data_IF_635654343522
#
_entry.id   IF_635654343522
#
_cell.length_a   1.000
_cell.length_b   1.000
_cell.length_c   1.000
_cell.angle_alpha   90.00
_cell.angle_beta   90.00
_cell.angle_gamma   90.00
#
_symmetry.space_group_name_H-M   'P 1'
#
loop_
_entity.id
_entity.type
_entity.pdbx_description
1 polymer ?
#
# COMPACT_ATOMS: atom_id res chain seq x y z
N UNK A 1 3.62 19.67 -79.44
CA UNK A 1 3.75 20.75 -79.46
C UNK A 1 3.23 21.09 -77.79
N UNK A 2 4.00 21.40 -76.17
CA UNK A 2 4.44 21.70 -75.23
C UNK A 2 3.64 20.64 -74.45
N UNK A 3 3.91 20.34 -73.03
CA UNK A 3 5.34 21.37 -72.49
C UNK A 3 5.08 20.75 -70.84
N UNK A 4 5.99 20.88 -70.89
CA UNK A 4 6.30 20.81 -69.09
C UNK A 4 5.52 20.39 -67.91
N UNK A 5 5.68 19.69 -67.00
CA UNK A 5 6.87 20.10 -65.98
C UNK A 5 7.24 19.07 -64.60
N UNK A 6 8.20 18.07 -64.43
CA UNK A 6 9.13 18.74 -63.06
C UNK A 6 8.66 18.76 -61.92
N UNK A 7 9.40 17.85 -61.13
CA UNK A 7 10.28 17.14 -60.95
C UNK A 7 10.69 16.59 -59.64
N UNK A 8 11.24 15.82 -59.37
CA UNK A 8 12.15 14.60 -58.35
C UNK A 8 11.89 15.27 -56.77
N UNK A 9 11.98 14.08 -55.73
CA UNK A 9 12.96 14.54 -55.13
C UNK A 9 12.85 13.07 -54.27
N UNK A 10 14.59 12.52 -54.39
CA UNK A 10 14.86 11.08 -53.79
C UNK A 10 14.80 11.27 -52.16
N UNK A 11 14.38 10.58 -51.84
CA UNK A 11 14.19 9.65 -50.62
C UNK A 11 16.12 9.81 -49.89
N UNK A 12 16.26 10.77 -49.08
CA UNK A 12 17.28 11.18 -48.19
C UNK A 12 16.66 10.79 -46.95
N UNK A 13 17.42 9.41 -46.29
CA UNK A 13 16.99 9.47 -44.79
C UNK A 13 18.35 9.96 -43.65
N UNK A 14 18.48 10.88 -43.22
CA UNK A 14 19.28 11.24 -42.34
C UNK A 14 18.74 10.37 -41.10
N UNK A 15 19.62 9.51 -40.29
CA UNK A 15 19.95 9.77 -38.84
C UNK A 15 19.50 10.70 -37.82
N UNK A 16 18.61 10.58 -37.24
CA UNK A 16 18.74 10.72 -35.74
C UNK A 16 17.54 9.96 -34.69
N UNK A 17 18.10 9.47 -33.61
CA UNK A 17 17.06 9.39 -32.93
C UNK A 17 17.01 10.17 -31.72
N UNK A 18 15.65 10.29 -31.80
CA UNK A 18 14.75 11.20 -30.58
C UNK A 18 13.90 10.82 -29.34
N UNK A 19 14.22 9.41 -28.78
CA UNK A 19 13.47 9.37 -28.02
C UNK A 19 13.33 10.43 -26.55
N UNK A 20 11.85 11.06 -26.58
CA UNK A 20 12.26 11.82 -25.56
C UNK A 20 12.08 10.98 -23.96
N UNK A 21 13.54 10.71 -23.73
CA UNK A 21 13.63 10.13 -22.21
C UNK A 21 12.92 11.50 -21.51
N UNK A 22 12.03 11.98 -20.56
CA UNK A 22 12.02 12.47 -19.55
C UNK A 22 12.01 12.04 -18.71
N UNK A 23 13.62 11.80 -18.41
CA UNK A 23 14.45 11.71 -16.79
C UNK A 23 14.01 12.06 -15.97
N UNK A 24 13.37 12.14 -15.06
CA UNK A 24 13.06 13.15 -13.95
C UNK A 24 14.13 13.62 -13.23
N UNK A 25 13.98 14.74 -13.04
CA UNK A 25 14.71 15.73 -12.17
C UNK A 25 15.74 15.05 -11.24
N UNK A 26 14.84 14.58 -10.31
CA UNK A 26 14.91 13.63 -9.16
C UNK A 26 16.01 12.35 -9.30
N UNK A 27 16.62 11.93 -10.23
CA UNK A 27 17.48 11.11 -10.83
C UNK A 27 18.79 11.96 -10.66
N UNK A 28 18.90 12.90 -11.45
CA UNK A 28 20.16 13.85 -11.38
C UNK A 28 20.26 14.17 -9.91
N UNK A 29 19.25 14.42 -9.37
CA UNK A 29 19.68 15.08 -7.62
C UNK A 29 20.43 13.97 -7.02
N UNK A 30 20.15 12.87 -7.20
CA UNK A 30 21.16 11.78 -6.46
C UNK A 30 22.23 11.20 -7.11
N UNK A 31 22.53 11.76 -8.18
CA UNK A 31 23.61 11.30 -8.49
C UNK A 31 25.12 12.29 -8.15
N UNK A 32 24.55 13.80 -7.66
CA UNK A 32 25.35 14.26 -7.64
C UNK A 32 25.41 14.53 -5.61
N UNK A 33 24.94 13.89 -4.72
CA UNK A 33 25.15 13.74 -3.55
C UNK A 33 25.53 12.41 -2.97
N UNK A 34 26.63 12.07 -3.41
CA UNK A 34 26.92 10.44 -3.52
C UNK A 34 28.57 10.76 -3.73
N UNK A 35 29.24 11.68 -3.70
CA UNK A 35 31.10 11.37 -3.19
C UNK A 35 30.87 11.56 -1.95
N UNK A 36 30.56 10.48 -1.21
CA UNK A 36 31.52 10.35 0.06
C UNK A 36 31.31 8.71 0.70
N UNK A 37 31.58 7.87 -0.50
CA UNK A 37 32.18 6.31 -0.87
C UNK A 37 33.41 7.00 0.23
N UNK A 38 33.50 6.71 1.66
CA UNK A 38 34.18 6.74 2.80
C UNK A 38 35.01 5.44 2.34
N UNK A 39 36.63 5.58 1.38
CA UNK A 39 37.58 4.46 1.57
C UNK A 39 37.43 3.60 2.74
N UNK A 40 36.93 2.99 2.84
CA UNK A 40 36.98 1.58 4.29
C UNK A 40 38.80 1.41 4.38
N UNK A 41 38.97 2.26 5.36
CA UNK A 41 40.69 2.21 5.61
C UNK A 41 41.03 0.69 6.26
N UNK A 42 42.02 -0.19 5.25
CA UNK A 42 42.32 -0.95 5.57
C UNK A 42 42.79 -1.60 7.37
N UNK A 43 42.98 -0.59 8.29
CA UNK A 43 43.20 -0.19 9.82
C UNK A 43 41.71 -0.95 9.96
N UNK A 44 40.53 -0.34 9.90
CA UNK A 44 39.03 0.26 10.07
C UNK A 44 38.39 -1.89 9.70
N UNK A 45 38.80 -2.22 8.36
CA UNK A 45 38.42 -3.42 7.95
C UNK A 45 39.04 -4.96 9.06
N UNK A 46 40.50 -4.20 9.24
CA UNK A 46 41.34 -5.09 9.76
C UNK A 46 40.90 -5.69 11.59
N UNK A 47 40.12 -4.33 12.12
CA UNK A 47 40.18 -4.24 13.45
C UNK A 47 38.40 -5.39 13.32
N UNK A 48 37.95 -4.86 12.70
CA UNK A 48 36.32 -6.14 12.58
C UNK A 48 36.62 -7.26 12.20
N UNK A 49 37.45 -7.83 11.70
CA UNK A 49 38.26 -9.07 11.12
C UNK A 49 38.34 -9.62 12.02
N UNK A 50 39.38 -9.04 13.33
CA UNK A 50 39.52 -9.52 14.62
C UNK A 50 38.60 -9.54 15.44
N UNK A 51 37.49 -8.69 15.37
CA UNK A 51 36.52 -8.79 16.16
C UNK A 51 35.79 -9.99 15.94
N UNK A 52 35.25 -10.36 14.73
CA UNK A 52 34.72 -11.87 14.00
C UNK A 52 35.73 -12.77 14.85
N UNK A 53 36.64 -12.84 14.45
CA UNK A 53 37.72 -14.15 14.65
C UNK A 53 37.75 -14.36 16.61
N UNK A 54 37.32 -13.18 17.13
CA UNK A 54 37.24 -13.22 18.72
C UNK A 54 36.01 -14.05 18.94
N UNK A 55 34.76 -13.44 18.19
CA UNK A 55 33.47 -14.06 18.52
C UNK A 55 33.48 -15.56 18.15
N UNK A 56 33.88 -16.01 17.38
CA UNK A 56 33.88 -16.82 16.55
C UNK A 56 34.83 -17.85 17.40
N UNK A 57 36.19 -17.67 17.94
CA UNK A 57 36.38 -18.38 18.65
C UNK A 57 36.03 -18.36 20.38
N UNK A 58 34.93 -17.87 20.76
CA UNK A 58 34.23 -17.39 21.95
C UNK A 58 33.23 -18.24 21.79
N UNK A 59 32.48 -18.69 20.69
CA UNK A 59 31.60 -19.74 20.34
C UNK A 59 32.11 -21.11 20.58
N UNK A 60 33.38 -21.31 20.09
CA UNK A 60 33.89 -22.40 19.86
C UNK A 60 34.47 -23.27 21.36
N UNK A 61 35.12 -22.00 22.12
CA UNK A 61 35.11 -22.18 23.56
C UNK A 61 34.11 -22.78 24.73
N UNK A 62 32.59 -22.77 24.07
CA UNK A 62 31.79 -22.95 25.08
C UNK A 62 31.18 -24.36 24.74
N UNK A 63 32.07 -25.07 24.35
CA UNK A 63 31.92 -26.85 24.09
C UNK A 63 32.67 -27.45 24.68
N UNK A 64 33.06 -27.32 25.98
CA UNK A 64 33.30 -28.31 27.13
C UNK A 64 32.48 -28.40 28.36
N UNK A 65 31.17 -29.32 27.99
CA UNK A 65 30.85 -29.83 28.88
C UNK A 65 31.94 -31.15 29.09
N UNK A 66 32.56 -31.24 29.80
CA UNK A 66 33.81 -32.13 30.78
C UNK A 66 32.52 -33.04 30.73
N UNK A 67 32.73 -34.74 29.74
CA UNK A 67 32.57 -35.80 29.80
C UNK A 67 33.80 -37.05 29.99
N UNK A 68 33.88 -37.05 31.46
CA UNK A 68 34.86 -38.37 31.96
C UNK A 68 33.94 -39.59 31.58
N UNK A 69 34.65 -40.24 31.05
CA UNK A 69 34.55 -41.59 30.87
C UNK A 69 34.96 -42.40 31.52
N UNK A 70 34.26 -43.65 32.30
CA UNK A 70 34.86 -44.55 32.46
C UNK A 70 34.03 -46.15 32.38
N UNK A 71 34.69 -47.12 31.73
CA UNK A 71 34.49 -48.29 31.35
C UNK A 71 33.32 -49.18 32.24
N UNK A 72 33.30 -49.89 31.25
CA UNK A 72 32.11 -51.59 31.26
C UNK A 72 32.46 -52.56 32.33
N UNK A 73 31.63 -52.93 33.08
CA UNK A 73 31.48 -54.37 33.79
C UNK A 73 29.80 -54.61 33.60
N UNK A 74 29.87 -56.02 33.26
CA UNK A 74 28.32 -56.48 33.24
C UNK A 74 28.38 -57.53 34.83
N UNK A 75 26.92 -57.33 35.01
CA UNK A 75 26.24 -58.02 35.81
C UNK A 75 25.21 -58.41 36.21
N UNK A 76 24.16 -58.55 36.34
CA UNK A 76 23.17 -59.54 36.85
C UNK A 76 21.89 -58.62 37.95
N UNK A 77 20.76 -58.75 37.74
CA UNK A 77 19.25 -58.81 37.85
C UNK A 77 18.90 -57.95 38.95
N UNK A 78 16.95 -57.90 38.96
CA UNK A 78 16.37 -57.71 39.96
C UNK A 78 15.92 -56.22 40.26
N UNK A 79 14.63 -55.91 40.26
CA UNK A 79 13.47 -55.40 40.72
C UNK A 79 12.82 -54.19 40.61
N UNK A 80 11.53 -53.91 40.32
CA UNK A 80 11.02 -52.55 40.14
C UNK A 80 10.86 -52.27 41.66
N UNK A 81 10.68 -50.92 42.03
CA UNK A 81 9.38 -50.18 42.18
C UNK A 81 8.96 -48.55 41.84
N UNK A 82 8.34 -48.49 41.02
CA UNK A 82 6.73 -47.41 41.14
C UNK A 82 7.38 -46.25 41.84
N UNK A 83 7.41 -45.20 41.63
CA UNK A 83 7.24 -43.96 42.74
C UNK A 83 6.50 -42.75 41.62
N UNK A 84 5.40 -42.43 42.11
CA UNK A 84 4.22 -41.53 41.69
C UNK A 84 4.68 -39.90 41.74
N UNK A 85 4.73 -39.29 40.74
CA UNK A 85 4.67 -37.60 41.03
C UNK A 85 4.06 -37.33 40.20
N UNK A 86 2.04 -37.73 40.76
CA UNK A 86 0.86 -36.58 40.52
C UNK A 86 1.34 -35.01 41.00
N UNK A 87 2.13 -34.17 40.12
CA UNK A 87 1.36 -32.83 40.34
C UNK A 87 0.07 -32.83 39.60
N UNK A 88 -0.86 -32.76 39.96
CA UNK A 88 -2.34 -32.21 39.81
C UNK A 88 -2.11 -30.89 39.95
N UNK A 89 -2.04 -29.64 38.23
CA UNK A 89 -1.92 -28.97 37.96
C UNK A 89 -3.21 -28.60 37.59
N UNK A 90 -4.72 -27.95 38.12
CA UNK A 90 -5.39 -27.45 37.80
C UNK A 90 -5.42 -26.35 36.28
N UNK A 91 -6.34 -26.99 35.40
CA UNK A 91 -6.90 -26.24 34.23
C UNK A 91 -5.97 -25.47 32.88
N UNK A 92 -6.15 -25.60 31.89
CA UNK A 92 -7.13 -24.96 31.45
C UNK A 92 -7.28 -26.16 29.98
N UNK A 93 -8.98 -25.82 29.23
CA UNK A 93 -8.96 -26.87 28.05
C UNK A 93 -7.70 -26.59 27.01
N UNK A 94 -7.15 -27.88 26.42
CA UNK A 94 -6.72 -27.36 25.24
C UNK A 94 -7.06 -26.71 24.23
N UNK A 95 -6.58 -25.33 24.33
CA UNK A 95 -7.27 -24.74 22.97
C UNK A 95 -6.27 -25.50 22.28
N UNK A 96 -6.92 -25.67 20.79
CA UNK A 96 -5.88 -26.13 19.57
C UNK A 96 -4.64 -25.07 19.04
N UNK A 97 -3.84 -25.20 19.35
CA UNK A 97 -2.89 -24.32 18.41
C UNK A 97 -2.62 -24.23 17.19
N UNK A 98 -2.18 -23.24 16.77
CA UNK A 98 -2.22 -22.56 15.35
C UNK A 98 -0.88 -22.12 15.31
N UNK A 99 -0.35 -22.38 13.74
CA UNK A 99 1.25 -21.45 13.63
C UNK A 99 0.55 -20.40 12.76
N UNK A 100 1.14 -19.16 12.99
CA UNK A 100 1.49 -17.85 12.27
C UNK A 100 2.70 -17.89 10.62
N UNK A 101 1.82 -18.04 9.71
CA UNK A 101 2.46 -17.65 8.60
C UNK A 101 3.89 -16.83 7.94
N UNK A 102 3.49 -16.08 9.22
CA UNK A 102 5.07 -14.93 8.87
C UNK A 102 6.00 -15.44 10.00
N UNK A 103 5.24 -15.21 11.41
CA UNK A 103 6.80 -15.46 12.18
C UNK A 103 6.70 -16.98 12.98
N UNK A 104 5.92 -17.54 12.24
CA UNK A 104 6.28 -18.86 12.47
C UNK A 104 5.65 -19.78 13.69
N UNK A 105 5.71 -18.84 14.56
CA UNK A 105 4.86 -18.98 16.03
C UNK A 105 3.66 -20.04 15.97
N UNK A 106 3.59 -20.85 17.07
CA UNK A 106 2.30 -21.08 17.76
C UNK A 106 1.64 -20.15 18.58
N UNK A 107 0.27 -20.06 17.79
CA UNK A 107 -0.28 -19.13 18.84
C UNK A 107 -1.90 -19.69 19.46
N UNK A 108 -2.31 -19.09 20.63
CA UNK A 108 -3.94 -19.66 20.25
C UNK A 108 -4.58 -19.09 19.47
N UNK A 109 -6.00 -20.23 19.28
CA UNK A 109 -6.34 -19.53 17.90
C UNK A 109 -7.32 -18.38 18.44
N UNK A 110 -7.38 -17.46 19.41
CA UNK A 110 -7.38 -15.96 19.99
C UNK A 110 -6.55 -15.06 19.59
N UNK A 111 -5.24 -15.31 19.31
CA UNK A 111 -4.47 -14.32 19.04
C UNK A 111 -4.09 -14.81 17.39
N UNK A 112 -5.08 -15.62 16.71
CA UNK A 112 -4.76 -15.92 15.72
C UNK A 112 -6.26 -15.12 14.06
N UNK A 113 -5.41 -14.23 13.45
CA UNK A 113 -5.80 -13.63 12.75
C UNK A 113 -7.05 -14.40 11.70
N UNK A 114 -7.95 -14.03 11.66
CA UNK A 114 -8.92 -15.03 10.71
C UNK A 114 -9.52 -13.60 9.81
N UNK A 115 -9.61 -13.74 8.13
CA UNK A 115 -10.24 -12.67 7.44
C UNK A 115 -11.08 -13.89 6.91
N UNK A 116 -12.18 -12.94 6.53
CA UNK A 116 -13.17 -13.76 6.04
C UNK A 116 -13.36 -13.82 4.65
N UNK A 117 -12.20 -13.88 4.20
CA UNK A 117 -12.31 -13.49 2.37
C UNK A 117 -10.99 -14.66 2.24
N UNK A 118 -10.51 -15.66 2.89
CA UNK A 118 -9.58 -16.63 2.52
C UNK A 118 -9.03 -17.51 4.18
N UNK A 119 -8.59 -18.78 3.83
CA UNK A 119 -8.72 -19.22 5.10
C UNK A 119 -7.10 -19.25 5.35
N UNK A 120 -5.95 -18.14 4.90
CA UNK A 120 -4.72 -17.90 5.46
C UNK A 120 -4.68 -17.52 6.83
N UNK A 121 -3.83 -18.22 7.92
CA UNK A 121 -4.09 -17.85 9.23
C UNK A 121 -2.46 -16.98 9.51
N UNK A 122 -2.82 -16.19 10.40
CA UNK A 122 -1.19 -15.61 10.96
C UNK A 122 -1.94 -14.84 12.28
N UNK A 123 -1.00 -14.49 12.97
CA UNK A 123 -1.03 -13.70 14.44
C UNK A 123 -2.10 -12.80 14.76
N UNK A 124 -1.88 -12.05 15.32
CA UNK A 124 -2.86 -11.15 15.36
C UNK A 124 -1.71 -9.71 15.39
N UNK A 125 -0.74 -9.88 15.79
CA UNK A 125 0.57 -8.90 16.16
C UNK A 125 1.41 -9.05 14.84
N UNK A 126 1.38 -10.04 14.10
CA UNK A 126 1.94 -9.76 12.32
C UNK A 126 0.98 -9.05 11.67
N UNK A 127 -0.50 -9.43 11.34
CA UNK A 127 -1.33 -9.06 10.98
C UNK A 127 -0.93 -7.16 11.61
N UNK A 128 -1.38 -7.03 12.25
CA UNK A 128 -1.25 -5.55 12.94
C UNK A 128 0.10 -4.77 11.97
N UNK A 129 1.28 -5.57 12.40
CA UNK A 129 2.52 -4.91 11.64
C UNK A 129 2.34 -4.60 10.30
N UNK A 130 1.96 -5.75 9.60
CA UNK A 130 1.47 -5.80 8.29
C UNK A 130 0.70 -4.95 7.58
N UNK A 131 -0.47 -3.89 8.13
CA UNK A 131 -1.47 -3.36 7.81
C UNK A 131 -0.51 -1.91 8.09
N UNK A 132 -0.07 -1.94 9.77
CA UNK A 132 0.61 -0.58 9.78
C UNK A 132 1.87 -0.37 8.60
N UNK A 133 2.85 -1.38 8.32
CA UNK A 133 3.49 -1.18 7.01
C UNK A 133 3.20 -0.93 6.13
N UNK A 134 1.68 -1.05 5.73
CA UNK A 134 0.99 -0.77 4.49
C UNK A 134 0.28 0.54 4.17
N UNK A 135 -0.31 0.96 5.08
CA UNK A 135 -0.47 1.94 5.67
C UNK A 135 0.50 3.05 5.73
N UNK A 136 1.95 2.97 5.97
CA UNK A 136 2.60 4.01 6.28
C UNK A 136 3.29 4.02 4.56
N UNK A 137 3.47 2.97 3.98
CA UNK A 137 3.67 3.20 2.46
C UNK A 137 2.33 3.72 1.60
N UNK A 138 1.48 4.25 2.00
CA UNK A 138 0.52 5.09 1.34
C UNK A 138 -0.29 3.78 0.54
N UNK A 139 -0.40 2.58 1.43
CA UNK A 139 -1.10 1.91 0.47
C UNK A 139 -2.47 1.30 1.59
N UNK A 140 -3.80 1.93 0.87
CA UNK A 140 -4.80 1.66 1.79
C UNK A 140 -5.38 -0.02 1.50
N UNK A 141 -5.78 0.04 -0.16
CA UNK A 141 -6.07 -1.48 -0.24
C UNK A 141 -4.96 -2.38 0.25
N UNK A 142 -5.43 -2.81 1.49
CA UNK A 142 -4.16 -4.03 1.98
C UNK A 142 -4.88 -5.59 2.18
N UNK A 143 -3.81 -5.76 1.01
CA UNK A 143 -4.10 -7.11 0.70
C UNK A 143 -3.49 -8.69 1.49
N UNK A 144 -3.90 -9.65 2.32
CA UNK A 144 -3.33 -11.02 2.50
C UNK A 144 -1.80 -10.88 2.30
N UNK A 145 -1.47 -10.69 3.52
CA UNK A 145 0.28 -11.72 3.51
C UNK A 145 0.60 -12.84 2.59
N UNK A 146 -0.23 -13.28 2.20
CA UNK A 146 0.08 -14.84 1.26
C UNK A 146 0.52 -14.50 0.28
N UNK A 147 1.34 -14.71 -0.71
CA UNK A 147 1.86 -14.86 -1.76
C UNK A 147 0.69 -15.62 -2.71
N UNK A 148 0.02 -14.34 -3.57
CA UNK A 148 -0.83 -14.84 -4.62
C UNK A 148 -2.27 -14.90 -4.38
N UNK A 149 -2.32 -14.59 -2.93
CA UNK A 149 -3.67 -14.31 -2.22
C UNK A 149 -4.49 -13.11 -2.28
N UNK A 150 -5.62 -12.72 -3.34
CA UNK A 150 -5.94 -11.12 -3.25
C UNK A 150 -7.15 -11.16 -2.01
N UNK A 151 -7.59 -11.32 -1.60
CA UNK A 151 -7.94 -11.40 -0.52
C UNK A 151 -8.15 -9.86 0.20
N UNK A 152 -8.90 -8.72 0.35
CA UNK A 152 -8.86 -7.99 0.95
C UNK A 152 -8.91 -7.62 2.26
N UNK A 153 -8.08 -7.00 3.14
CA UNK A 153 -7.97 -7.24 4.87
C UNK A 153 -9.25 -5.61 4.95
N UNK A 154 -10.34 -5.77 5.67
CA UNK A 154 -11.36 -4.95 6.02
C UNK A 154 -10.94 -4.21 7.15
N UNK A 155 -10.74 -2.75 7.46
CA UNK A 155 -10.52 -2.05 8.54
C UNK A 155 -11.35 -3.00 9.77
N UNK A 156 -12.37 -2.90 9.45
CA UNK A 156 -13.71 -3.39 10.91
C UNK A 156 -12.72 -4.74 11.30
N UNK A 157 -12.28 -5.65 10.49
CA UNK A 157 -11.43 -6.75 11.08
C UNK A 157 -10.62 -6.52 11.84
N UNK A 158 -9.46 -4.89 11.81
CA UNK A 158 -7.95 -4.70 12.50
C UNK A 158 -8.40 -4.12 13.85
N UNK A 159 -9.90 -3.84 13.97
CA UNK A 159 -9.61 -2.53 15.04
C UNK A 159 -9.52 -2.76 16.49
N UNK A 160 -9.26 -4.25 16.82
CA UNK A 160 -8.49 -4.66 18.55
C UNK A 160 -7.17 -4.99 18.45
N UNK A 161 -6.39 -5.05 16.82
CA UNK A 161 -4.95 -5.48 16.80
C UNK A 161 -4.23 -4.42 16.19
N UNK A 162 -4.66 -3.41 15.96
CA UNK A 162 -4.06 -2.18 15.57
C UNK A 162 -4.19 -0.96 16.63
N UNK A 163 -2.90 -0.10 16.64
CA UNK A 163 -2.81 1.16 16.89
C UNK A 163 -4.09 1.92 16.65
N UNK A 164 -5.12 3.34 17.12
CA UNK A 164 -5.82 4.14 17.01
C UNK A 164 -5.51 4.99 15.67
N UNK A 165 -4.24 5.44 16.23
CA UNK A 165 -3.53 5.91 15.37
C UNK A 165 -3.05 5.58 13.32
N UNK A 166 -3.07 4.50 13.38
CA UNK A 166 -2.82 3.78 12.42
C UNK A 166 -4.65 3.48 12.25
N UNK A 167 -5.22 2.95 12.27
CA UNK A 167 -6.89 2.73 12.10
C UNK A 167 -7.01 4.16 11.44
N UNK A 168 -7.00 5.58 12.26
CA UNK A 168 -7.51 6.56 11.81
C UNK A 168 -7.08 7.05 10.33
N UNK A 169 -5.43 7.05 9.87
CA UNK A 169 -5.05 6.98 8.98
C UNK A 169 -5.23 6.20 7.66
N UNK A 170 -5.52 5.20 7.97
CA UNK A 170 -6.17 3.94 7.18
C UNK A 170 -7.42 4.67 6.75
N UNK A 171 -8.61 4.45 7.53
CA UNK A 171 -10.14 4.97 7.17
C UNK A 171 -9.88 6.49 6.34
N UNK A 172 -8.81 7.37 6.52
CA UNK A 172 -8.98 8.64 6.20
C UNK A 172 -8.18 7.85 4.65
N UNK A 173 -7.36 7.17 4.55
CA UNK A 173 -6.75 7.02 2.75
C UNK A 173 -7.46 6.54 2.36
N UNK A 174 -8.49 5.60 2.74
CA UNK A 174 -9.69 5.25 2.08
C UNK A 174 -10.70 6.43 1.62
N UNK A 175 -11.34 6.69 2.58
CA UNK A 175 -11.72 7.89 1.98
C UNK A 175 -11.14 8.87 0.95
N UNK A 176 -10.10 9.42 1.39
CA UNK A 176 -9.38 9.79 -0.08
C UNK A 176 -9.42 9.04 -1.44
N UNK A 177 -9.01 7.83 -1.15
CA UNK A 177 -9.63 7.20 -2.57
C UNK A 177 -10.42 6.93 -2.80
N UNK A 178 -11.53 6.86 -2.26
CA UNK A 178 -13.06 7.08 -2.94
C UNK A 178 -13.37 8.56 -3.39
N UNK A 179 -12.56 9.46 -3.02
CA UNK A 179 -12.74 11.04 -3.36
C UNK A 179 -11.99 11.32 -4.47
N UNK A 180 -10.53 10.50 -4.63
CA UNK A 180 -9.96 10.69 -6.29
C UNK A 180 -10.63 9.91 -7.20
N UNK A 181 -11.23 8.86 -7.02
CA UNK A 181 -12.16 8.29 -7.66
C UNK A 181 -13.61 9.37 -8.66
N UNK A 182 -13.86 10.28 -7.52
CA UNK A 182 -14.92 10.74 -7.93
C UNK A 182 -14.88 12.30 -8.47
N UNK A 183 -15.87 12.71 -9.31
CA UNK A 183 -15.61 13.83 -10.10
C UNK A 183 -15.77 15.44 -9.13
N UNK A 184 -15.11 16.09 -8.65
CA UNK A 184 -15.41 17.07 -7.73
C UNK A 184 -15.77 18.90 -8.27
N UNK A 185 -16.65 19.49 -7.91
CA UNK A 185 -17.10 20.33 -8.43
C UNK A 185 -17.71 21.46 -7.63
N UNK A 186 -18.21 22.44 -8.08
CA UNK A 186 -18.11 23.61 -7.40
C UNK A 186 -19.83 24.18 -7.65
N UNK A 187 -20.89 24.48 -6.76
CA UNK A 187 -21.63 24.89 -6.76
C UNK A 187 -21.85 26.27 -7.80
N UNK A 188 -22.48 26.44 -8.82
CA UNK A 188 -22.54 27.29 -9.74
C UNK A 188 -23.06 28.63 -9.61
N UNK A 189 -23.77 29.08 -8.45
CA UNK A 189 -24.13 29.95 -7.51
C UNK A 189 -22.55 30.37 -7.03
N UNK A 190 -22.70 31.61 -7.39
CA UNK A 190 -21.53 32.53 -7.00
C UNK A 190 -21.12 32.68 -5.74
N UNK A 191 -22.44 33.23 -5.16
CA UNK A 191 -22.62 32.96 -3.42
C UNK A 191 -22.34 32.19 -2.45
N UNK A 192 -23.06 30.27 -3.47
CA UNK A 192 -23.00 29.22 -3.03
C UNK A 192 -20.74 29.13 -2.87
N UNK A 193 -20.57 28.77 -4.44
CA UNK A 193 -19.30 28.11 -4.70
C UNK A 193 -19.37 26.51 -3.68
N UNK A 194 -20.12 26.20 -2.79
CA UNK A 194 -19.50 25.28 -1.87
C UNK A 194 -18.97 24.04 -2.85
N UNK A 195 -18.06 23.13 -2.61
CA UNK A 195 -17.58 21.95 -3.40
C UNK A 195 -18.79 21.17 -3.12
N UNK A 196 -18.52 19.89 -4.32
CA UNK A 196 -19.27 18.86 -4.02
C UNK A 196 -18.97 18.04 -4.52
N UNK A 197 -19.08 16.73 -4.52
CA UNK A 197 -18.35 15.09 -4.74
C UNK A 197 -19.45 14.37 -5.74
N UNK A 198 -19.34 14.47 -6.99
CA UNK A 198 -20.34 13.69 -8.09
C UNK A 198 -19.37 11.93 -7.76
N UNK A 199 -20.14 11.15 -7.55
CA UNK A 199 -20.01 9.57 -7.86
C UNK A 199 -20.47 9.70 -9.50
N UNK A 200 -19.10 8.97 -9.93
CA UNK A 200 -19.21 8.67 -11.18
C UNK A 200 -19.91 7.89 -12.05
N UNK A 201 -20.81 7.50 -11.15
CA UNK A 201 -21.95 6.09 -11.73
C UNK A 201 -23.29 6.10 -12.32
N UNK A 202 -23.92 7.41 -12.76
CA UNK A 202 -24.66 7.83 -13.34
C UNK A 202 -24.97 9.49 -14.24
N UNK A 203 -25.37 9.48 -14.68
CA UNK A 203 -25.66 10.93 -15.83
C UNK A 203 -26.58 11.43 -15.20
N UNK A 204 -26.40 12.18 -13.94
CA UNK A 204 -27.19 13.20 -13.32
C UNK A 204 -27.05 14.53 -13.97
N UNK A 205 -28.64 14.95 -14.49
CA UNK A 205 -28.61 16.17 -15.53
C UNK A 205 -28.93 16.90 -14.61
N UNK A 206 -29.97 17.27 -13.86
CA UNK A 206 -30.86 17.93 -12.53
C UNK A 206 -30.20 17.75 -10.93
N UNK A 207 -29.34 18.72 -10.65
CA UNK A 207 -29.01 18.49 -9.49
C UNK A 207 -29.25 19.48 -8.41
N UNK A 208 -29.92 19.25 -6.89
CA UNK A 208 -30.11 20.16 -5.89
C UNK A 208 -28.44 20.50 -5.50
N UNK A 209 -28.06 21.90 -5.05
CA UNK A 209 -26.95 21.69 -4.28
C UNK A 209 -27.61 21.95 -3.12
N UNK A 210 -26.63 20.56 -1.78
CA UNK A 210 -26.96 20.53 -0.37
C UNK A 210 -26.66 21.89 0.84
N UNK A 211 -26.11 22.98 -0.19
CA UNK A 211 -25.66 23.97 0.96
C UNK A 211 -26.71 25.30 0.71
N UNK A 212 -27.64 25.44 -0.89
CA UNK A 212 -28.05 26.83 -0.94
C UNK A 212 -29.65 25.71 -1.64
N UNK A 213 -29.81 24.63 -1.56
CA UNK A 213 -30.91 24.26 -2.08
C UNK A 213 -31.50 24.35 -3.34
N UNK A 214 -30.38 25.38 -4.11
CA UNK A 214 -31.08 25.60 -5.43
C UNK A 214 -30.54 24.73 -6.64
N UNK A 215 -31.46 24.11 -7.77
CA UNK A 215 -31.54 23.58 -8.59
C UNK A 215 -30.08 23.72 -9.51
N UNK A 216 -29.66 23.10 -9.91
CA UNK A 216 -28.26 23.45 -11.29
C UNK A 216 -28.59 21.85 -12.15
N UNK A 217 -27.97 22.16 -13.35
CA UNK A 217 -27.17 21.30 -14.30
C UNK A 217 -25.89 20.96 -14.12
N UNK A 218 -26.17 19.81 -13.98
CA UNK A 218 -24.66 18.96 -13.74
C UNK A 218 -23.44 18.89 -14.54
N UNK A 219 -24.45 18.70 -15.88
CA UNK A 219 -23.42 18.40 -17.09
C UNK A 219 -23.17 19.88 -17.81
N UNK A 220 -24.08 20.92 -17.26
CA UNK A 220 -23.43 22.09 -17.84
C UNK A 220 -23.42 23.01 -17.06
N UNK A 221 -22.76 22.30 -15.76
CA UNK A 221 -22.51 23.49 -14.46
C UNK A 221 -22.93 24.99 -14.40
N UNK A 222 -24.59 24.84 -14.44
CA UNK A 222 -24.98 25.98 -14.29
C UNK A 222 -26.44 25.99 -13.74
N UNK A 223 -26.66 27.24 -13.37
CA UNK A 223 -28.55 26.97 -13.04
C UNK A 223 -29.02 26.23 -14.17
N UNK A 224 -30.16 25.72 -13.33
CA UNK A 224 -30.93 24.65 -14.27
C UNK A 224 -31.79 25.56 -14.95
N UNK A 225 -32.26 25.13 -16.25
CA UNK A 225 -32.43 25.24 -17.40
C UNK A 225 -33.66 24.37 -17.95
N UNK A 226 -34.54 24.46 -17.28
CA UNK A 226 -36.11 24.23 -17.31
C UNK A 226 -36.61 24.07 -18.75
N UNK A 227 -36.74 22.66 -19.57
CA UNK A 227 -37.60 22.53 -20.85
C UNK A 227 -36.74 23.08 -22.21
N UNK A 228 -35.21 22.82 -21.81
CA UNK A 228 -34.17 22.87 -23.05
C UNK A 228 -33.25 21.69 -22.72
N UNK A 229 -33.02 20.60 -23.77
CA UNK A 229 -31.98 20.43 -23.00
C UNK A 229 -30.02 20.65 -23.22
N UNK A 230 -29.90 19.96 -22.46
CA UNK A 230 -28.07 20.24 -22.39
C UNK A 230 -27.53 20.47 -23.90
N UNK A 231 -28.09 20.06 -25.05
CA UNK A 231 -27.09 20.06 -26.32
C UNK A 231 -27.71 21.76 -26.91
N UNK A 232 -29.50 21.66 -26.72
CA UNK A 232 -30.02 22.99 -27.21
C UNK A 232 -29.44 24.10 -26.16
N UNK A 233 -29.33 24.45 -24.69
CA UNK A 233 -28.51 25.10 -24.16
C UNK A 233 -27.10 25.36 -24.72
N UNK A 234 -26.43 24.78 -24.72
CA UNK A 234 -24.71 24.85 -24.88
C UNK A 234 -25.01 25.85 -26.64
N UNK A 235 -26.11 24.71 -27.64
CA UNK A 235 -26.45 25.99 -29.03
C UNK A 235 -26.44 27.15 -28.32
N UNK A 236 -27.09 27.73 -27.79
CA UNK A 236 -27.95 28.98 -27.57
C UNK A 236 -26.75 30.22 -26.64
N UNK A 237 -25.99 29.42 -25.98
CA UNK A 237 -25.09 30.22 -25.32
C UNK A 237 -23.81 30.09 -26.25
N UNK A 238 -23.34 29.63 -27.34
CA UNK A 238 -22.59 29.73 -28.55
C UNK A 238 -22.87 30.92 -28.93
N UNK A 239 -24.38 30.91 -29.87
CA UNK A 239 -25.08 32.38 -30.03
C UNK A 239 -25.39 33.17 -29.81
N UNK A 240 -25.06 33.13 -28.34
CA UNK A 240 -25.21 34.75 -27.56
C UNK A 240 -23.88 35.26 -27.69
N UNK A 241 -22.65 34.50 -27.53
CA UNK A 241 -21.52 34.85 -27.56
C UNK A 241 -20.59 35.46 -28.12
N UNK A 242 -21.05 35.09 -29.50
CA UNK A 242 -20.59 35.77 -30.57
C UNK A 242 -20.89 37.94 -30.44
N UNK A 243 -21.62 37.82 -30.31
CA UNK A 243 -22.09 39.38 -29.76
C UNK A 243 -21.78 40.00 -28.24
N UNK A 244 -20.53 40.03 -27.62
CA UNK A 244 -20.27 40.11 -26.30
C UNK A 244 -19.12 39.45 -25.41
N UNK A 245 -18.04 40.19 -25.57
CA UNK A 245 -17.01 40.09 -24.41
C UNK A 245 -16.75 39.02 -23.80
N UNK A 246 -15.63 38.23 -24.00
CA UNK A 246 -14.18 37.86 -22.66
C UNK A 246 -15.16 37.77 -21.38
N UNK A 247 -14.90 36.56 -20.85
CA UNK A 247 -14.59 36.19 -19.70
C UNK A 247 -14.10 35.16 -19.82
N UNK A 248 -12.69 35.03 -19.40
CA UNK A 248 -11.70 34.41 -19.26
C UNK A 248 -11.21 34.21 -17.63
N UNK A 249 -12.16 32.45 -17.18
CA UNK A 249 -11.79 32.28 -16.37
C UNK A 249 -10.43 31.26 -15.40
N UNK A 250 -9.92 32.27 -14.23
CA UNK A 250 -8.30 32.02 -13.80
C UNK A 250 -8.42 30.45 -13.24
#
# INVERSE_FOLDING_TARGET
>A
MEGASSSSSSRNFPSTAEDHYLVDDFYFSVLYDAEEIFPISDEKYAEELQLQEALYSSTMSSGRVEKEAVQVDVDDVADLPLRNGKRKRKESGETSLAHCGICMDAKPGEEMFRNQNCSHLFCDNCIGGHVAAKIQENISMVKCPEPKCKAVIEPENCHSIIPKEVFDRWENALCENVVLGSQKFYCPFKDCSAMMICDAGEVVTSSECPHCNRLFCAQCKVSWHAGIDCKEFQRSKREKGENGDSLMWP
#
